data_IF_846699766780
#
_entry.id   IF_846699766780
#
_cell.length_a   1.000
_cell.length_b   1.000
_cell.length_c   1.000
_cell.angle_alpha   90.00
_cell.angle_beta   90.00
_cell.angle_gamma   90.00
#
_symmetry.space_group_name_H-M   'P 1'
#
loop_
_entity.id
_entity.type
_entity.pdbx_description
1 polymer ?
#
# COMPACT_ATOMS: atom_id res chain seq x y z
N UNK A 1 1.12 -9.32 20.37
CA UNK A 1 0.60 -7.88 19.23
C UNK A 1 -1.01 -7.76 19.31
N UNK A 2 -2.41 -6.91 19.16
CA UNK A 2 -3.44 -7.09 19.10
C UNK A 2 -3.95 -6.87 17.99
N UNK A 3 -4.56 -7.50 17.23
CA UNK A 3 -4.99 -7.81 16.00
C UNK A 3 -5.98 -6.36 16.30
N UNK A 4 -6.12 -5.17 14.87
CA UNK A 4 -7.13 -4.37 15.24
C UNK A 4 -8.40 -5.19 14.66
N UNK A 5 -8.63 -6.06 14.23
CA UNK A 5 -9.74 -6.57 14.12
C UNK A 5 -10.42 -7.69 15.20
N UNK A 6 -11.79 -8.17 15.89
CA UNK A 6 -12.88 -6.83 15.37
C UNK A 6 -12.27 -5.43 16.15
N UNK A 7 -13.16 -4.60 15.71
CA UNK A 7 -12.76 -2.66 15.75
C UNK A 7 -12.95 -2.47 17.26
N UNK A 8 -13.72 -3.25 18.31
CA UNK A 8 -13.85 -3.17 19.44
C UNK A 8 -12.59 -3.60 20.43
N UNK A 9 -11.29 -4.31 19.52
CA UNK A 9 -10.17 -5.03 20.03
C UNK A 9 -9.25 -3.47 20.56
N UNK A 10 -9.76 -2.10 19.47
CA UNK A 10 -9.29 -1.18 19.53
C UNK A 10 -9.59 -0.22 20.65
N UNK A 11 -11.55 -0.41 20.24
CA UNK A 11 -11.56 0.76 21.17
C UNK A 11 -12.03 0.13 22.58
N UNK A 12 -11.88 -0.78 23.18
CA UNK A 12 -11.53 -1.48 24.23
C UNK A 12 -10.20 -1.19 25.15
N UNK A 13 -8.98 -0.81 24.92
CA UNK A 13 -7.92 0.00 25.28
C UNK A 13 -8.30 0.76 25.92
N UNK A 14 -7.38 0.82 27.10
CA UNK A 14 -7.13 1.88 28.26
C UNK A 14 -6.54 3.23 27.44
N UNK A 15 -7.01 4.22 27.56
CA UNK A 15 -5.99 5.64 27.19
C UNK A 15 -4.31 5.61 27.97
N UNK A 16 -3.49 4.63 27.49
CA UNK A 16 -2.40 4.27 28.09
C UNK A 16 -1.33 4.75 27.12
N UNK A 17 0.05 4.16 26.83
CA UNK A 17 0.47 4.70 25.80
C UNK A 17 0.78 2.87 24.80
N UNK A 18 0.29 3.58 23.37
CA UNK A 18 -0.41 2.61 22.49
C UNK A 18 0.40 2.74 21.03
N UNK A 19 0.74 1.56 20.57
CA UNK A 19 2.09 1.73 19.84
C UNK A 19 0.58 0.77 18.63
N UNK A 20 1.09 1.52 17.10
CA UNK A 20 0.74 1.19 16.22
C UNK A 20 1.43 0.81 15.34
N UNK A 21 1.47 -0.74 14.88
CA UNK A 21 2.49 -1.18 13.64
C UNK A 21 2.09 -0.95 12.37
N UNK A 22 2.64 -0.17 11.79
CA UNK A 22 2.07 0.45 10.23
C UNK A 22 2.08 2.01 10.22
N UNK A 23 1.55 2.30 8.88
CA UNK A 23 1.32 3.61 8.49
C UNK A 23 0.11 3.62 7.55
N UNK A 24 -0.01 2.49 7.19
CA UNK A 24 -1.32 1.75 5.84
C UNK A 24 -2.64 2.95 6.44
N UNK A 25 -3.69 2.45 5.50
CA UNK A 25 -4.50 2.71 5.83
C UNK A 25 -5.16 2.01 6.95
N UNK A 26 -5.00 0.84 7.20
CA UNK A 26 -5.23 0.25 8.07
C UNK A 26 -4.67 0.49 9.80
N UNK A 27 -3.66 1.40 9.47
CA UNK A 27 -2.99 1.77 10.37
C UNK A 27 -3.53 3.27 11.02
N UNK A 28 -3.86 4.08 10.17
CA UNK A 28 -4.56 5.09 10.49
C UNK A 28 -6.40 5.28 10.22
N UNK A 29 -6.69 3.77 9.91
CA UNK A 29 -8.33 3.18 10.66
C UNK A 29 -8.25 3.14 12.43
N UNK A 30 -6.87 2.48 12.68
CA UNK A 30 -6.83 1.99 14.44
C UNK A 30 -6.31 3.40 14.86
N UNK A 31 -5.71 4.17 14.50
CA UNK A 31 -5.16 5.34 15.27
C UNK A 31 -6.70 6.23 15.17
N UNK A 32 -7.06 6.87 14.14
CA UNK A 32 -8.52 7.23 14.26
C UNK A 32 -9.70 6.90 15.12
N UNK A 33 -9.82 5.45 15.30
CA UNK A 33 -10.37 4.89 16.09
C UNK A 33 -10.70 4.97 17.57
N UNK A 34 -8.60 5.04 17.86
CA UNK A 34 -8.50 5.12 19.17
C UNK A 34 -9.10 7.06 19.62
N UNK A 35 -8.64 7.79 18.95
CA UNK A 35 -9.16 9.24 18.42
C UNK A 35 -10.31 9.02 18.92
N UNK A 36 -11.35 8.57 18.23
CA UNK A 36 -12.79 8.20 18.63
C UNK A 36 -13.08 7.80 20.02
N UNK A 37 -12.24 6.69 21.08
CA UNK A 37 -12.55 6.02 22.03
C UNK A 37 -12.51 6.97 22.83
N UNK A 38 -10.89 7.64 22.51
CA UNK A 38 -10.75 8.57 23.98
C UNK A 38 -10.82 9.89 23.70
N UNK A 39 -11.61 10.83 22.75
CA UNK A 39 -11.80 12.23 22.89
C UNK A 39 -13.01 11.98 21.35
N UNK A 40 -13.33 13.43 21.01
CA UNK A 40 -13.93 13.80 20.27
C UNK A 40 -12.98 14.37 19.18
N UNK A 41 -13.50 14.75 17.52
CA UNK A 41 -13.62 15.39 16.55
C UNK A 41 -14.42 16.26 16.11
N UNK A 42 -14.06 17.31 16.52
CA UNK A 42 -14.67 18.35 16.18
C UNK A 42 -14.43 19.02 14.59
N UNK A 43 -15.07 18.67 13.56
CA UNK A 43 -15.30 18.48 12.11
C UNK A 43 -16.04 19.46 11.20
N UNK A 44 -16.18 21.16 11.85
CA UNK A 44 -16.59 21.80 10.85
C UNK A 44 -16.79 21.90 8.91
N UNK A 45 -15.48 21.23 8.97
CA UNK A 45 -15.19 21.13 7.63
C UNK A 45 -14.57 19.84 7.64
N UNK A 46 -13.77 19.16 6.09
CA UNK A 46 -12.71 18.46 5.79
C UNK A 46 -11.32 19.41 6.18
N UNK A 47 -11.10 20.42 6.18
CA UNK A 47 -10.06 20.92 6.09
C UNK A 47 -9.53 21.64 7.44
N UNK A 48 -10.79 21.70 8.46
CA UNK A 48 -10.79 21.68 9.76
C UNK A 48 -11.25 21.11 10.87
N UNK A 49 -9.94 20.31 11.12
CA UNK A 49 -10.74 18.92 12.41
C UNK A 49 -9.57 19.35 13.38
N UNK A 50 -10.01 19.30 14.47
CA UNK A 50 -9.76 19.13 15.80
C UNK A 50 -10.33 18.03 16.82
N UNK A 51 -9.37 18.07 17.39
CA UNK A 51 -9.16 16.72 18.34
C UNK A 51 -9.47 17.16 19.68
N UNK A 52 -10.13 16.70 20.46
CA UNK A 52 -9.89 17.10 22.15
C UNK A 52 -10.08 15.83 23.48
N UNK A 53 -9.19 15.72 23.90
CA UNK A 53 -9.55 14.05 24.62
C UNK A 53 -10.88 14.44 25.40
N UNK A 54 -11.26 13.22 25.78
CA UNK A 54 -12.47 12.99 26.94
C UNK A 54 -11.56 12.79 28.17
N UNK A 55 -12.36 13.33 29.39
CA UNK A 55 -11.84 13.70 30.77
C UNK A 55 -11.27 12.43 31.69
N UNK A 56 -11.26 11.37 31.41
CA UNK A 56 -10.74 10.11 31.48
C UNK A 56 -9.09 10.11 30.32
N UNK A 57 -9.08 10.57 29.32
CA UNK A 57 -8.32 10.03 28.33
C UNK A 57 -6.96 11.06 28.57
N UNK A 58 -6.46 11.95 29.66
CA UNK A 58 -4.83 12.62 29.73
C UNK A 58 -4.19 12.10 29.21
N UNK A 59 -3.67 10.74 29.53
CA UNK A 59 -2.48 9.61 29.97
C UNK A 59 -2.42 8.90 28.22
N UNK A 60 -3.29 9.00 27.69
CA UNK A 60 -3.08 8.84 26.03
C UNK A 60 -2.01 9.56 24.94
N UNK A 61 -1.41 8.25 24.70
CA UNK A 61 -0.28 9.10 23.36
C UNK A 61 -0.45 7.56 22.58
N UNK A 62 -0.50 7.88 21.12
CA UNK A 62 -0.27 7.01 20.21
C UNK A 62 1.11 7.25 19.70
N UNK A 63 1.99 6.35 19.58
CA UNK A 63 3.39 6.02 18.51
C UNK A 63 2.64 5.20 17.19
N UNK A 64 3.09 5.49 16.09
CA UNK A 64 2.79 5.04 15.18
C UNK A 64 4.35 4.46 14.90
N UNK A 65 4.39 2.95 14.45
CA UNK A 65 5.65 2.62 14.10
C UNK A 65 5.54 2.42 12.30
N UNK A 66 6.62 3.00 11.32
CA UNK A 66 6.34 3.19 10.17
C UNK A 66 7.78 2.29 9.53
N UNK A 67 7.78 1.46 8.84
CA UNK A 67 9.39 1.25 7.61
C UNK A 67 9.48 3.05 6.93
N UNK A 68 10.66 3.86 7.24
CA UNK A 68 10.82 4.49 6.69
C UNK A 68 10.82 6.23 7.32
N UNK A 69 9.67 5.54 8.10
CA UNK A 69 8.58 6.93 8.92
C UNK A 69 8.20 7.99 8.38
N UNK A 70 7.35 7.33 7.08
CA UNK A 70 6.41 8.27 6.07
C UNK A 70 5.09 7.33 6.12
N UNK A 71 4.02 8.42 5.49
CA UNK A 71 2.81 8.24 5.70
C UNK A 71 2.55 8.26 3.83
N UNK A 72 1.64 7.15 3.80
CA UNK A 72 0.99 7.20 1.95
C UNK A 72 0.49 8.36 1.95
N UNK A 73 0.51 9.28 0.93
CA UNK A 73 -0.32 10.66 0.30
C UNK A 73 -1.52 10.89 0.48
N UNK A 74 -2.43 12.05 0.39
CA UNK A 74 -3.66 12.33 0.25
C UNK A 74 -3.85 12.32 -0.86
N UNK A 75 -5.20 12.06 -1.24
CA UNK A 75 -5.49 11.80 -2.73
C UNK A 75 -5.76 13.14 -3.43
N UNK A 76 -5.93 13.14 -4.59
CA UNK A 76 -5.54 14.77 -5.04
C UNK A 76 -6.56 14.46 -6.19
N UNK A 77 -7.00 15.89 -6.96
CA UNK A 77 -7.70 16.02 -8.02
C UNK A 77 -7.32 15.15 -9.25
N UNK A 78 -7.89 14.24 -9.52
CA UNK A 78 -7.59 13.82 -11.00
C UNK A 78 -8.85 14.04 -12.48
N UNK A 79 -8.83 13.99 -13.30
CA UNK A 79 -10.10 14.02 -14.20
C UNK A 79 -10.85 12.41 -14.08
N UNK A 80 -11.92 12.38 -14.12
CA UNK A 80 -12.60 11.34 -14.15
C UNK A 80 -13.86 11.45 -15.75
N UNK A 81 -13.41 10.78 -16.57
CA UNK A 81 -12.79 9.44 -17.04
C UNK A 81 -11.37 10.22 -17.05
N UNK A 82 -10.42 9.07 -17.01
CA UNK A 82 -9.48 9.01 -16.35
C UNK A 82 -8.64 9.92 -17.70
N UNK A 83 -7.68 10.53 -17.84
CA UNK A 83 -7.20 11.29 -19.13
C UNK A 83 -5.72 9.73 -19.67
N UNK A 84 -5.33 9.72 -21.09
CA UNK A 84 -4.51 8.62 -21.19
C UNK A 84 -2.90 9.24 -20.65
N UNK A 85 -1.94 8.51 -20.27
CA UNK A 85 -1.00 8.49 -20.63
C UNK A 85 -0.44 9.02 -21.66
N UNK A 86 0.86 9.73 -22.13
CA UNK A 86 1.17 10.07 -23.80
C UNK A 86 2.37 9.19 -24.32
N UNK A 87 3.42 8.92 -23.27
CA UNK A 87 4.46 7.69 -23.37
C UNK A 87 4.54 6.74 -23.22
N UNK A 88 3.87 6.09 -21.66
CA UNK A 88 3.53 5.10 -21.39
C UNK A 88 1.44 4.35 -21.04
N UNK A 89 1.61 4.23 -22.45
CA UNK A 89 -0.01 4.11 -23.15
C UNK A 89 0.07 2.18 -23.19
N UNK A 90 -1.26 1.89 -23.05
CA UNK A 90 -1.74 0.40 -23.21
C UNK A 90 -0.73 -0.47 -24.69
N UNK A 91 -0.88 0.57 -25.63
CA UNK A 91 -0.25 0.17 -26.71
C UNK A 91 0.99 0.25 -26.71
N UNK A 92 2.20 0.94 -26.11
CA UNK A 92 2.94 1.29 -26.60
C UNK A 92 3.58 -0.06 -25.38
N UNK A 93 2.99 -0.39 -24.40
CA UNK A 93 3.42 -1.30 -23.69
C UNK A 93 3.30 -2.65 -24.30
N UNK A 94 2.36 -3.13 -24.79
CA UNK A 94 1.91 -4.34 -26.09
C UNK A 94 2.95 -4.28 -26.78
N UNK A 95 3.08 -3.08 -27.41
CA UNK A 95 4.28 -3.68 -28.44
C UNK A 95 5.77 -3.56 -27.83
N UNK A 96 5.86 -3.21 -26.42
CA UNK A 96 7.07 -3.83 -26.00
C UNK A 96 6.68 -5.44 -25.80
N UNK A 97 6.28 -5.88 -25.37
CA UNK A 97 5.45 -7.12 -25.19
C UNK A 97 6.47 -8.21 -25.95
N UNK A 98 5.00 -7.41 -27.26
CA UNK A 98 5.38 -8.39 -28.68
C UNK A 98 6.99 -8.20 -29.10
N UNK A 99 8.08 -7.76 -28.43
CA UNK A 99 9.28 -8.09 -28.93
C UNK A 99 10.05 -9.00 -27.89
N UNK A 100 9.28 -9.67 -26.77
CA UNK A 100 9.95 -10.66 -25.98
C UNK A 100 10.14 -10.27 -24.96
N UNK A 101 10.56 -11.62 -23.94
CA UNK A 101 11.01 -11.14 -22.91
C UNK A 101 12.11 -10.57 -22.53
N UNK A 102 13.43 -11.21 -23.18
CA UNK A 102 14.64 -10.36 -22.67
C UNK A 102 14.33 -8.52 -22.41
N UNK A 103 14.47 -8.17 -21.69
CA UNK A 103 14.84 -6.86 -21.51
C UNK A 103 13.63 -6.03 -21.43
N UNK A 104 12.49 -6.88 -21.13
CA UNK A 104 11.27 -6.30 -21.17
C UNK A 104 11.16 -4.50 -20.06
N UNK A 105 11.21 -5.44 -19.06
CA UNK A 105 10.94 -4.52 -17.49
C UNK A 105 11.79 -3.16 -18.03
N UNK A 106 12.78 -2.95 -18.61
CA UNK A 106 13.71 -2.05 -18.83
C UNK A 106 13.32 -1.35 -19.84
N UNK A 107 12.59 -2.07 -21.02
CA UNK A 107 11.96 -1.23 -22.17
C UNK A 107 10.54 -0.63 -21.57
N UNK A 108 9.98 -0.92 -20.40
CA UNK A 108 8.70 -0.54 -19.86
C UNK A 108 8.97 0.65 -19.10
N UNK A 109 10.37 -0.18 -18.45
CA UNK A 109 10.68 1.54 -17.30
C UNK A 109 10.94 2.33 -18.15
N UNK A 110 11.53 2.79 -19.26
CA UNK A 110 11.99 4.09 -20.02
C UNK A 110 10.92 4.41 -20.64
N UNK A 111 10.01 3.71 -21.01
CA UNK A 111 8.53 4.70 -21.08
C UNK A 111 7.53 5.19 -19.86
N UNK A 112 8.04 4.63 -18.86
CA UNK A 112 7.91 5.60 -17.52
C UNK A 112 8.69 6.72 -17.24
N UNK A 113 10.16 6.77 -17.39
CA UNK A 113 10.74 7.66 -17.54
C UNK A 113 10.72 8.85 -18.16
N UNK A 114 10.38 8.58 -19.41
CA UNK A 114 9.59 9.40 -20.90
C UNK A 114 8.09 10.40 -20.35
N UNK A 115 7.78 9.51 -19.52
CA UNK A 115 6.14 9.80 -19.29
C UNK A 115 6.07 11.27 -18.08
N UNK A 116 7.20 10.49 -17.45
CA UNK A 116 7.69 11.56 -15.70
C UNK A 116 8.33 13.35 -16.47
N UNK A 117 9.18 12.63 -17.51
CA UNK A 117 10.04 13.81 -17.86
C UNK A 117 9.26 14.14 -19.01
N UNK A 118 7.88 14.28 -19.26
CA UNK A 118 7.25 14.87 -20.02
C UNK A 118 6.12 15.65 -19.36
N UNK A 119 5.35 15.49 -18.22
CA UNK A 119 4.55 15.56 -17.35
C UNK A 119 5.16 16.20 -16.42
N UNK A 120 6.45 16.18 -15.93
CA UNK A 120 6.75 16.58 -14.54
C UNK A 120 8.54 16.98 -14.87
N UNK A 121 8.64 17.85 -15.76
CA UNK A 121 10.01 18.02 -16.35
C UNK A 121 11.22 18.22 -15.16
N UNK A 122 10.99 18.70 -14.33
CA UNK A 122 12.05 18.76 -13.02
C UNK A 122 12.10 17.89 -11.77
N UNK A 123 11.14 16.73 -11.95
CA UNK A 123 10.77 15.80 -10.98
C UNK A 123 11.76 14.49 -10.73
N UNK A 124 12.49 13.82 -12.00
CA UNK A 124 13.40 13.23 -12.36
C UNK A 124 14.92 13.70 -12.24
N UNK A 125 15.20 14.99 -11.68
CA UNK A 125 16.19 15.76 -11.91
C UNK A 125 16.06 16.16 -10.47
N UNK A 126 15.13 16.43 -9.84
CA UNK A 126 15.09 16.50 -8.14
C UNK A 126 15.43 15.12 -7.16
N UNK A 127 14.50 14.57 -7.69
CA UNK A 127 14.95 12.66 -7.39
C UNK A 127 16.88 12.69 -7.87
N UNK A 128 17.53 13.00 -8.85
CA UNK A 128 18.70 13.12 -9.05
C UNK A 128 19.11 12.16 -9.85
N UNK A 129 19.99 12.08 -10.59
CA UNK A 129 20.93 11.30 -11.81
C UNK A 129 20.87 9.99 -11.45
N UNK A 130 20.77 9.19 -10.50
CA UNK A 130 20.58 7.96 -9.79
C UNK A 130 19.39 7.22 -10.53
N UNK A 131 18.39 8.35 -10.34
CA UNK A 131 16.86 7.78 -10.52
C UNK A 131 16.29 7.27 -11.78
N UNK A 132 17.63 6.80 -13.28
CA UNK A 132 17.18 6.88 -13.89
C UNK A 132 17.49 5.33 -14.39
N UNK A 133 17.79 4.72 -12.86
CA UNK A 133 17.52 2.87 -13.44
C UNK A 133 16.43 2.51 -12.44
N UNK A 134 16.36 1.18 -13.12
CA UNK A 134 14.77 0.69 -11.99
C UNK A 134 15.40 0.73 -10.35
N UNK A 135 16.70 0.51 -10.08
CA UNK A 135 16.77 0.06 -8.72
C UNK A 135 16.67 1.85 -8.35
N UNK A 136 17.99 2.71 -8.78
CA UNK A 136 17.67 3.96 -8.31
C UNK A 136 16.86 4.72 -8.38
N UNK A 137 15.64 4.66 -8.69
CA UNK A 137 14.35 5.15 -8.82
C UNK A 137 13.61 5.43 -7.66
N UNK A 138 13.52 3.41 -7.26
CA UNK A 138 12.85 2.97 -6.13
C UNK A 138 13.64 3.95 -4.66
N UNK A 139 15.52 4.05 -4.96
CA UNK A 139 15.57 4.38 -3.61
C UNK A 139 15.58 5.77 -4.03
N UNK A 140 15.86 6.58 -4.81
CA UNK A 140 15.93 8.06 -5.02
C UNK A 140 14.35 8.57 -4.50
N UNK A 141 13.04 8.03 -4.60
CA UNK A 141 11.89 8.05 -3.94
C UNK A 141 11.73 7.76 -2.85
N UNK A 142 11.90 7.21 -2.00
CA UNK A 142 12.02 6.93 -0.45
C UNK A 142 13.02 7.56 0.19
N UNK A 143 13.95 7.91 -0.61
CA UNK A 143 14.93 8.74 0.18
C UNK A 143 14.47 9.96 0.08
N UNK A 144 13.86 10.65 -1.09
CA UNK A 144 13.03 12.08 -1.01
C UNK A 144 12.00 12.16 0.42
N UNK A 145 11.18 11.03 -0.16
CA UNK A 145 9.96 10.84 1.06
C UNK A 145 10.22 11.11 2.47
N UNK A 146 11.55 10.17 2.69
CA UNK A 146 12.45 9.74 3.74
C UNK A 146 12.81 11.50 4.85
N UNK A 147 13.49 12.27 3.53
CA UNK A 147 14.03 13.48 4.02
C UNK A 147 13.17 13.87 4.20
N UNK A 148 11.68 13.93 3.97
CA UNK A 148 10.30 15.06 4.14
C UNK A 148 10.00 14.58 5.05
N UNK A 149 9.48 13.15 5.29
CA UNK A 149 8.53 12.68 5.75
C UNK A 149 8.05 13.17 7.46
N UNK A 150 7.64 12.44 8.18
CA UNK A 150 6.99 12.43 9.41
C UNK A 150 5.69 13.10 9.36
N UNK A 151 5.08 13.26 10.30
CA UNK A 151 3.67 13.70 10.52
C UNK A 151 3.93 15.28 9.72
N UNK A 152 4.72 16.07 9.81
CA UNK A 152 5.05 17.62 9.29
C UNK A 152 4.99 17.62 7.66
N UNK A 153 5.12 16.19 6.89
CA UNK A 153 5.20 16.04 5.47
C UNK A 153 3.75 16.12 5.26
N UNK A 154 3.00 15.10 6.16
CA UNK A 154 1.23 14.67 5.85
C UNK A 154 0.77 16.24 5.73
N UNK A 155 1.32 17.34 7.14
CA UNK A 155 0.38 18.22 6.51
C UNK A 155 0.63 19.14 5.73
N UNK A 156 1.40 18.81 5.21
CA UNK A 156 2.16 19.72 3.49
C UNK A 156 1.49 19.54 2.62
N UNK A 157 1.45 17.74 2.43
CA UNK A 157 0.93 16.78 1.33
C UNK A 157 -0.41 16.94 1.74
N UNK A 158 -1.48 17.50 2.57
CA UNK A 158 -2.40 17.36 2.58
C UNK A 158 -2.81 19.19 1.96
N UNK A 159 -2.22 19.70 2.57
CA UNK A 159 -2.35 21.36 2.15
C UNK A 159 -2.57 21.11 0.25
N UNK A 160 -1.71 20.34 0.10
CA UNK A 160 -1.50 20.16 -1.76
C UNK A 160 -2.46 19.32 -2.15
N UNK A 161 -2.92 18.61 -1.77
CA UNK A 161 -3.95 17.47 -1.99
C UNK A 161 -5.13 18.63 -2.22
N UNK A 162 -5.45 19.24 -0.78
CA UNK A 162 -6.52 20.09 -0.59
C UNK A 162 -6.48 21.04 -2.50
N UNK A 163 -5.07 21.62 -2.38
CA UNK A 163 -5.39 23.01 -3.52
C UNK A 163 -5.39 22.08 -4.44
N UNK A 164 -4.68 21.07 -4.84
CA UNK A 164 -5.43 20.10 -6.52
C UNK A 164 -7.05 19.89 -6.68
N UNK A 165 -7.47 20.01 -5.38
CA UNK A 165 -9.08 19.74 -5.37
C UNK A 165 -9.75 20.92 -6.08
N UNK A 166 -9.36 22.20 -4.93
CA UNK A 166 -9.98 23.34 -5.21
C UNK A 166 -9.48 23.91 -6.89
N UNK A 167 -8.26 23.90 -7.45
CA UNK A 167 -7.56 24.14 -8.52
C UNK A 167 -8.47 23.44 -9.65
N UNK A 168 -8.52 22.05 -9.47
CA UNK A 168 -9.18 21.01 -10.49
C UNK A 168 -7.99 20.81 -10.97
N UNK A 169 -6.90 20.80 -10.70
CA UNK A 169 -5.94 20.45 -11.17
C UNK A 169 -4.93 19.22 -10.38
N UNK A 170 -4.01 18.48 -11.42
CA UNK A 170 -3.28 17.68 -11.44
C UNK A 170 -1.67 17.84 -10.15
N UNK A 171 -1.43 16.70 -10.17
CA UNK A 171 -0.52 16.26 -9.22
C UNK A 171 0.55 16.17 -10.77
N UNK A 172 1.22 16.31 -11.37
CA UNK A 172 1.35 15.72 -12.87
C UNK A 172 2.30 14.38 -12.51
N UNK A 173 3.13 14.32 -11.79
CA UNK A 173 4.04 12.55 -11.14
C UNK A 173 3.27 12.07 -10.75
N UNK A 174 2.44 12.31 -9.75
CA UNK A 174 1.29 11.74 -9.24
C UNK A 174 0.48 10.91 -9.86
N UNK A 175 -0.17 11.53 -10.72
CA UNK A 175 -1.35 11.43 -12.17
C UNK A 175 -0.18 10.04 -13.21
N UNK A 176 0.37 10.22 -13.20
CA UNK A 176 1.88 9.83 -13.69
C UNK A 176 2.44 8.11 -13.48
N UNK A 177 2.25 8.47 -12.36
CA UNK A 177 2.18 7.32 -11.42
C UNK A 177 1.14 6.10 -10.97
N UNK A 178 0.10 7.14 -10.39
CA UNK A 178 -0.86 6.66 -10.48
C UNK A 178 -1.35 5.54 -11.83
N UNK A 179 -1.33 6.37 -12.92
CA UNK A 179 -1.92 5.27 -14.04
C UNK A 179 -1.25 4.27 -14.61
N UNK A 180 0.07 4.73 -14.72
CA UNK A 180 1.36 3.87 -14.90
C UNK A 180 1.28 2.48 -14.29
N UNK A 181 0.99 2.21 -12.67
CA UNK A 181 0.47 0.84 -12.16
C UNK A 181 -0.69 -0.16 -13.30
N UNK A 182 -1.26 0.48 -13.99
CA UNK A 182 -2.40 -0.16 -14.82
C UNK A 182 -1.58 -0.66 -16.35
N UNK A 183 -0.69 0.38 -16.77
CA UNK A 183 0.14 -0.32 -18.10
C UNK A 183 0.61 -1.14 -17.42
N UNK A 184 1.75 -0.92 -16.24
CA UNK A 184 2.87 -2.13 -15.88
C UNK A 184 2.00 -3.57 -16.05
N UNK A 185 0.61 -3.42 -15.10
CA UNK A 185 0.13 -4.97 -15.18
C UNK A 185 0.08 -5.55 -16.49
N UNK A 186 -0.35 -4.82 -17.45
CA UNK A 186 0.07 -5.66 -18.67
C UNK A 186 1.28 -6.16 -19.08
N UNK A 187 2.39 -5.82 -18.85
CA UNK A 187 3.80 -6.41 -19.38
C UNK A 187 4.01 -7.69 -18.27
N UNK A 188 3.27 -7.40 -16.60
CA UNK A 188 4.20 -8.35 -15.45
C UNK A 188 3.68 -9.56 -15.50
N UNK A 189 3.48 -9.84 -16.32
CA UNK A 189 3.05 -11.79 -17.04
C UNK A 189 3.93 -12.70 -18.08
N UNK A 190 4.26 -11.28 -18.51
CA UNK A 190 5.67 -11.81 -19.84
C UNK A 190 7.17 -11.52 -19.12
N UNK A 191 6.97 -11.13 -17.97
CA UNK A 191 8.15 -10.86 -17.34
C UNK A 191 9.12 -12.23 -17.01
N UNK A 192 10.26 -12.25 -17.18
CA UNK A 192 11.10 -13.58 -16.60
C UNK A 192 11.21 -13.18 -15.19
N UNK A 193 10.95 -13.91 -14.37
CA UNK A 193 11.30 -14.22 -12.52
C UNK A 193 11.91 -13.34 -12.57
N UNK A 194 13.66 -13.36 -13.18
CA UNK A 194 14.57 -12.24 -11.93
C UNK A 194 13.89 -10.94 -12.68
N UNK A 195 13.68 -10.46 -13.70
CA UNK A 195 12.27 -9.30 -14.04
C UNK A 195 11.68 -8.91 -12.76
N UNK A 196 10.89 -9.81 -12.63
CA UNK A 196 9.72 -9.82 -11.80
C UNK A 196 9.71 -9.49 -10.30
N UNK A 197 11.15 -10.15 -10.10
CA UNK A 197 11.72 -10.00 -8.66
C UNK A 197 12.20 -8.28 -8.52
N UNK A 198 12.66 -7.83 -10.15
CA UNK A 198 13.38 -6.89 -10.02
C UNK A 198 12.47 -5.74 -9.49
N UNK A 199 11.57 -5.72 -10.66
CA UNK A 199 10.05 -5.31 -9.93
C UNK A 199 9.77 -5.46 -8.81
N UNK A 200 9.28 -6.17 -8.38
CA UNK A 200 8.54 -6.45 -6.62
C UNK A 200 9.78 -5.43 -5.94
N UNK A 201 10.94 -5.67 -6.01
CA UNK A 201 11.93 -5.30 -5.12
C UNK A 201 12.22 -3.42 -5.20
N UNK A 202 12.16 -3.06 -6.19
CA UNK A 202 12.57 -1.73 -6.87
C UNK A 202 11.05 -0.53 -7.40
N UNK A 203 10.11 -1.63 -8.29
CA UNK A 203 8.89 -0.44 -8.68
C UNK A 203 7.82 -0.92 -7.83
N UNK A 204 7.62 -1.87 -7.67
CA UNK A 204 5.72 -2.67 -6.65
C UNK A 204 5.65 -1.48 -5.44
N UNK A 205 6.86 -1.70 -4.40
CA UNK A 205 6.84 -0.34 -2.97
C UNK A 205 6.36 1.19 -3.80
N UNK A 206 6.66 1.70 -4.91
CA UNK A 206 6.66 3.27 -5.59
C UNK A 206 5.26 3.30 -5.91
N UNK A 207 4.68 1.72 -6.64
CA UNK A 207 3.21 2.01 -7.41
C UNK A 207 2.55 1.61 -5.69
N UNK A 208 2.41 0.84 -4.91
CA UNK A 208 1.99 1.17 -3.98
C UNK A 208 1.81 2.19 -2.93
N UNK A 209 2.84 3.06 -3.16
CA UNK A 209 2.70 4.39 -2.05
C UNK A 209 2.05 5.24 -2.70
N UNK A 210 1.88 5.71 -3.90
CA UNK A 210 1.13 6.12 -4.99
C UNK A 210 -0.17 6.05 -5.23
N UNK A 211 -0.68 4.64 -4.94
CA UNK A 211 -2.30 3.95 -5.77
C UNK A 211 -3.12 4.08 -4.40
N UNK A 212 -1.96 4.27 -3.11
CA UNK A 212 -2.88 3.96 -1.89
C UNK A 212 -3.26 5.65 -1.81
N UNK A 213 -3.60 6.39 -2.02
CA UNK A 213 -4.54 7.48 -1.49
C UNK A 213 -5.17 7.59 -0.50
N UNK A 214 -4.65 8.28 0.36
CA UNK A 214 -5.42 8.55 1.83
C UNK A 214 -6.75 9.84 1.95
N UNK A 215 -8.04 9.30 1.91
CA UNK A 215 -8.88 10.10 2.21
C UNK A 215 -8.88 11.44 3.03
N UNK A 216 -9.01 12.56 2.23
CA UNK A 216 -8.56 13.80 3.20
C UNK A 216 -9.12 13.54 4.30
N UNK A 217 -10.39 13.65 4.73
CA UNK A 217 -11.25 13.55 6.10
C UNK A 217 -10.04 12.51 7.31
N UNK A 218 -9.68 11.33 6.75
CA UNK A 218 -8.62 10.75 7.35
C UNK A 218 -7.37 11.41 7.95
N UNK A 219 -7.00 12.25 6.82
CA UNK A 219 -5.58 12.68 7.20
C UNK A 219 -5.47 13.84 8.06
N UNK A 220 -7.26 14.55 7.87
CA UNK A 220 -7.56 15.77 8.70
C UNK A 220 -7.57 15.27 9.79
N UNK A 221 -8.19 14.16 10.27
CA UNK A 221 -8.10 13.56 12.00
C UNK A 221 -6.62 13.49 12.12
N UNK A 222 -5.80 12.34 11.59
CA UNK A 222 -3.98 12.26 11.84
C UNK A 222 -3.81 13.60 12.23
N UNK A 223 -3.87 14.49 11.15
CA UNK A 223 -3.29 15.97 11.95
C UNK A 223 -3.78 16.97 13.03
N UNK A 224 -5.45 16.35 13.35
CA UNK A 224 -5.25 16.76 14.23
C UNK A 224 -5.14 16.04 15.78
N UNK A 225 -4.65 14.77 15.21
CA UNK A 225 -4.15 14.27 16.67
C UNK A 225 -2.75 14.76 17.11
N UNK A 226 -2.17 14.75 15.84
CA UNK A 226 -0.33 14.96 16.08
C UNK A 226 -0.74 16.49 16.48
N UNK A 227 -1.66 17.53 15.95
CA UNK A 227 -1.47 18.74 16.42
C UNK A 227 -2.01 19.19 17.87
N UNK A 228 -2.97 17.99 18.49
CA UNK A 228 -3.01 17.63 19.58
C UNK A 228 -1.87 17.47 20.66
N UNK A 229 -0.82 16.71 20.25
CA UNK A 229 0.08 16.05 20.92
C UNK A 229 -0.18 15.14 21.37
N UNK A 230 -1.07 14.09 20.60
CA UNK A 230 -1.31 12.52 21.22
C UNK A 230 -0.69 11.62 20.03
N UNK A 231 -0.40 12.23 19.02
CA UNK A 231 0.02 11.59 17.56
C UNK A 231 1.31 11.40 17.35
N UNK A 232 2.37 10.36 17.57
CA UNK A 232 3.71 10.50 16.82
C UNK A 232 4.07 9.64 15.68
N UNK A 233 4.97 9.64 14.92
CA UNK A 233 5.32 8.42 14.16
C UNK A 233 6.93 8.68 14.34
N UNK A 234 6.84 7.38 13.97
CA UNK A 234 8.92 6.36 14.44
C UNK A 234 8.88 5.70 12.91
N UNK A 235 10.25 6.05 12.55
CA UNK A 235 10.54 5.36 12.06
C UNK A 235 11.22 4.12 12.19
N UNK A 236 11.43 2.92 11.35
CA UNK A 236 12.06 1.69 11.96
C UNK A 236 13.07 1.45 10.89
N UNK A 237 14.16 1.25 10.74
CA UNK A 237 14.85 0.35 9.98
C UNK A 237 14.94 -0.91 9.53
N UNK A 238 15.51 -1.89 8.48
CA UNK A 238 15.65 -3.20 8.34
C UNK A 238 15.81 -4.03 9.34
N UNK A 239 16.90 -3.93 10.53
CA UNK A 239 17.00 -4.79 11.74
C UNK A 239 16.14 -4.20 13.00
N UNK A 240 15.05 -3.62 12.28
CA UNK A 240 13.79 -3.15 13.92
C UNK A 240 13.29 -4.69 14.29
N UNK A 241 13.67 -4.24 16.09
CA UNK A 241 12.97 -5.25 16.45
C UNK A 241 12.13 -5.04 17.47
N UNK A 242 10.97 -6.16 18.10
CA UNK A 242 10.18 -5.54 19.10
C UNK A 242 10.28 -6.91 19.69
N UNK A 243 10.18 -6.38 21.35
CA UNK A 243 10.22 -7.26 22.39
C UNK A 243 9.35 -7.49 23.70
N UNK A 244 8.58 -8.46 24.26
CA UNK A 244 7.83 -7.83 25.34
C UNK A 244 8.77 -8.06 26.67
N UNK A 245 9.15 -6.85 27.96
CA UNK A 245 9.36 -6.35 28.76
C UNK A 245 8.92 -6.78 29.92
N UNK A 246 9.36 -7.33 31.14
CA UNK A 246 8.95 -7.95 31.84
C UNK A 246 7.97 -7.13 32.77
N UNK A 247 7.69 -6.16 32.42
CA UNK A 247 6.35 -5.29 32.85
C UNK A 247 4.68 -5.49 32.38
N UNK A 248 5.28 -6.23 31.11
CA UNK A 248 4.06 -6.51 30.33
C UNK A 248 4.34 -5.64 28.96
N UNK A 249 4.90 -4.58 29.08
CA UNK A 249 5.08 -3.44 27.76
C UNK A 249 5.81 -3.97 26.90
N UNK A 250 6.09 -3.41 25.70
CA UNK A 250 6.19 -3.54 24.36
C UNK A 250 7.28 -2.33 24.02
N UNK A 251 8.81 -3.16 23.55
CA UNK A 251 9.30 -2.01 23.26
C UNK A 251 9.59 -1.99 21.63
N UNK A 252 9.54 -1.20 20.98
CA UNK A 252 10.63 -1.19 19.42
C UNK A 252 11.54 -0.39 19.29
N UNK A 253 12.24 -1.47 19.01
CA UNK A 253 13.26 -0.18 18.42
C UNK A 253 13.22 0.73 16.96
N UNK A 254 13.21 2.13 17.14
CA UNK A 254 13.32 2.99 16.10
C UNK A 254 14.77 3.50 15.76
N UNK A 255 14.60 4.29 14.74
CA UNK A 255 16.15 5.26 14.40
C UNK A 255 15.61 6.44 15.30
N UNK A 256 14.90 6.65 16.21
CA UNK A 256 15.35 7.82 17.32
C UNK A 256 15.40 7.35 18.36
N UNK A 257 15.73 5.93 18.36
CA UNK A 257 15.42 5.49 20.17
C UNK A 257 14.59 4.34 20.34
N UNK A 258 14.59 3.81 21.41
CA UNK A 258 13.40 2.84 21.28
C UNK A 258 12.18 3.73 21.94
N UNK A 259 11.23 2.97 21.66
CA UNK A 259 9.67 3.38 21.68
C UNK A 259 9.02 2.25 22.74
N UNK A 260 8.84 2.62 24.21
CA UNK A 260 8.28 1.55 24.53
C UNK A 260 6.35 2.22 24.95
N UNK A 261 5.96 1.09 25.14
CA UNK A 261 4.52 1.52 24.89
C UNK A 261 3.65 0.35 25.68
N UNK A 262 2.57 0.52 26.42
CA UNK A 262 2.00 -0.72 27.29
C UNK A 262 1.01 -1.64 26.06
N UNK A 263 0.37 -1.01 25.04
CA UNK A 263 0.41 -2.09 24.10
C UNK A 263 0.22 -1.56 22.75
N UNK A 264 0.60 -2.77 21.90
CA UNK A 264 0.56 -2.46 20.49
C UNK A 264 -0.51 -3.23 19.44
N UNK A 265 -0.88 -2.32 18.62
CA UNK A 265 -1.78 -2.96 17.70
C UNK A 265 -0.95 -3.26 16.39
N UNK A 266 -0.88 -4.32 15.67
CA UNK A 266 -0.64 -5.24 14.70
C UNK A 266 -1.24 -4.45 13.64
N UNK A 267 -1.09 -3.34 12.47
CA UNK A 267 -1.92 -3.02 11.67
C UNK A 267 -0.92 -2.91 10.20
N UNK A 268 -0.05 -4.21 10.23
CA UNK A 268 0.48 -4.13 8.58
C UNK A 268 -0.48 -5.23 7.76
N UNK A 269 -0.43 -4.67 6.96
CA UNK A 269 -1.09 -5.41 5.61
C UNK A 269 -0.99 -6.97 5.65
N UNK A 270 -1.52 -7.66 5.25
CA UNK A 270 -1.07 -8.64 5.01
C UNK A 270 -0.27 -9.19 3.61
N UNK A 271 1.13 -9.63 3.39
CA UNK A 271 1.65 -9.92 2.72
C UNK A 271 0.78 -10.89 1.64
N UNK A 272 2.24 -10.57 0.76
CA UNK A 272 1.79 -11.57 -0.36
C UNK A 272 2.11 -13.16 0.00
N UNK A 273 1.51 -14.14 -0.49
CA UNK A 273 2.04 -15.53 -0.21
C UNK A 273 1.79 -16.08 -1.28
N UNK A 274 2.67 -17.53 -1.22
CA UNK A 274 2.37 -18.13 -1.98
C UNK A 274 1.23 -19.40 -1.74
N UNK A 275 0.49 -20.54 -2.40
CA UNK A 275 -0.40 -21.25 -2.46
C UNK A 275 0.29 -22.32 -0.79
N UNK A 276 1.22 -22.58 -1.63
CA UNK A 276 2.23 -23.17 -0.13
C UNK A 276 1.72 -22.76 1.36
N UNK A 277 0.95 -21.95 1.68
CA UNK A 277 1.28 -20.72 2.70
C UNK A 277 -0.07 -20.81 3.14
N UNK A 278 -1.43 -21.47 2.49
CA UNK A 278 -2.74 -21.65 2.88
C UNK A 278 -2.88 -22.29 3.99
N UNK A 279 -3.88 -21.99 5.48
CA UNK A 279 -3.52 -22.04 6.39
C UNK A 279 -4.87 -23.95 6.15
N UNK A 280 -4.77 -24.26 5.10
CA UNK A 280 -5.86 -26.03 4.94
C UNK A 280 -4.41 -26.82 4.74
N UNK A 281 -3.52 -27.18 5.53
CA UNK A 281 -2.67 -28.08 5.60
C UNK A 281 -3.35 -29.21 4.44
N UNK A 282 -4.48 -29.68 4.45
CA UNK A 282 -4.67 -31.02 4.12
C UNK A 282 -5.21 -31.13 2.53
N UNK A 283 -5.19 -29.57 2.20
CA UNK A 283 -5.33 -28.87 1.15
C UNK A 283 -4.37 -28.70 -0.01
N UNK A 284 -3.20 -28.72 0.67
CA UNK A 284 -2.10 -28.26 0.21
C UNK A 284 -0.98 -29.38 -0.24
N UNK A 285 -1.04 -30.08 0.94
CA UNK A 285 -1.17 -31.32 0.70
C UNK A 285 -1.54 -32.39 -0.61
N UNK A 286 -2.41 -32.13 -1.34
CA UNK A 286 -2.98 -32.65 -2.10
C UNK A 286 -2.99 -31.86 -3.65
N UNK A 287 -2.08 -30.74 -3.42
CA UNK A 287 -1.99 -29.51 -4.94
C UNK A 287 -1.04 -30.59 -5.52
N UNK A 288 -1.38 -30.80 -7.13
CA UNK A 288 -0.42 -31.39 -8.02
C UNK A 288 0.90 -30.61 -8.02
N UNK A 289 1.21 -29.02 -7.97
CA UNK A 289 1.84 -28.29 -7.10
C UNK A 289 1.68 -27.17 -6.55
N UNK A 290 2.48 -27.09 -5.20
CA UNK A 290 2.03 -26.00 -3.85
C UNK A 290 3.24 -25.52 -4.13
N UNK A 291 3.75 -25.04 -5.40
CA UNK A 291 4.58 -24.02 -5.65
C UNK A 291 5.02 -23.05 -6.57
N UNK A 292 4.10 -23.34 -7.86
CA UNK A 292 3.27 -22.87 -8.81
C UNK A 292 2.23 -21.94 -8.43
N UNK A 293 2.69 -20.11 -8.51
CA UNK A 293 1.82 -19.57 -8.34
C UNK A 293 0.48 -19.03 -9.34
N UNK A 294 -0.39 -18.68 -8.45
CA UNK A 294 -1.64 -18.64 -8.98
C UNK A 294 -2.18 -18.15 -9.89
N UNK A 295 -2.90 -18.47 -11.32
CA UNK A 295 -2.59 -17.72 -12.33
C UNK A 295 -4.08 -18.03 -13.02
N UNK A 296 -4.80 -17.06 -13.55
CA UNK A 296 -5.93 -16.98 -14.78
C UNK A 296 -6.79 -18.69 -15.08
N UNK A 297 -7.39 -19.21 -14.54
CA UNK A 297 -8.85 -18.90 -14.29
C UNK A 297 -8.97 -19.03 -12.37
N UNK A 298 -7.63 -19.04 -11.88
CA UNK A 298 -7.30 -19.08 -10.54
C UNK A 298 -7.93 -20.35 -9.71
N UNK A 299 -7.81 -21.81 -10.67
CA UNK A 299 -8.34 -22.18 -10.28
C UNK A 299 -6.90 -23.74 -9.41
N UNK A 300 -7.05 -24.23 -8.34
CA UNK A 300 -6.19 -24.83 -7.47
C UNK A 300 -6.44 -26.11 -8.13
N UNK A 301 -5.24 -26.80 -8.63
CA UNK A 301 -5.28 -28.12 -9.42
C UNK A 301 -4.66 -29.13 -8.35
N UNK A 302 -5.71 -30.40 -7.76
CA UNK A 302 -5.99 -31.52 -7.03
C UNK A 302 -5.43 -32.72 -7.30
N UNK A 303 -4.72 -33.67 -6.71
CA UNK A 303 -4.23 -34.44 -6.97
C UNK A 303 -5.70 -35.57 -6.87
N UNK A 304 -5.77 -36.18 -7.88
CA UNK A 304 -6.67 -37.43 -7.52
C UNK A 304 -7.98 -37.13 -7.63
N UNK A 305 -8.04 -35.75 -7.71
CA UNK A 305 -9.42 -35.47 -7.85
C UNK A 305 -10.40 -35.36 -9.38
N UNK A 306 -10.72 -36.12 -9.43
CA UNK A 306 -11.36 -36.59 -11.01
C UNK A 306 -13.28 -35.63 -11.24
N UNK A 307 -13.58 -35.04 -10.40
CA UNK A 307 -14.58 -34.10 -10.56
C UNK A 307 -14.64 -32.59 -9.36
N UNK A 308 -15.37 -31.49 -9.46
CA UNK A 308 -15.14 -30.34 -8.93
C UNK A 308 -13.75 -29.76 -8.93
N UNK A 309 -14.13 -28.36 -9.22
CA UNK A 309 -12.96 -26.87 -8.86
C UNK A 309 -12.77 -26.41 -7.68
N UNK A 310 -12.18 -25.98 -7.71
CA UNK A 310 -11.35 -24.93 -6.09
C UNK A 310 -10.81 -24.13 -6.36
N UNK A 311 -11.20 -22.95 -6.63
CA UNK A 311 -10.75 -21.65 -7.01
C UNK A 311 -10.26 -21.14 -5.83
N UNK A 312 -9.24 -19.82 -5.29
CA UNK A 312 -8.54 -19.29 -4.87
C UNK A 312 -8.88 -17.83 -5.19
N UNK A 313 -9.23 -17.20 -4.64
CA UNK A 313 -9.44 -15.48 -4.59
C UNK A 313 -9.16 -14.75 -3.27
N UNK A 314 -8.44 -15.54 -2.56
CA UNK A 314 -7.74 -14.81 -1.57
C UNK A 314 -6.60 -14.14 -1.26
N UNK A 315 -6.85 -12.56 -1.49
CA UNK A 315 -5.66 -11.38 -1.75
C UNK A 315 -4.40 -11.99 -1.68
N UNK A 316 -3.81 -12.59 -0.58
CA UNK A 316 -2.44 -13.03 -0.35
C UNK A 316 -1.56 -13.66 -1.58
N UNK A 317 -2.42 -14.36 -1.90
CA UNK A 317 -2.55 -15.59 -3.04
C UNK A 317 -1.93 -14.94 -4.35
N UNK A 318 -3.55 -14.28 -4.36
CA UNK A 318 -3.34 -13.13 -6.36
C UNK A 318 -2.58 -12.15 -5.98
N UNK A 319 -1.90 -11.99 -5.17
CA UNK A 319 -0.72 -10.37 -5.22
C UNK A 319 0.26 -10.84 -5.64
N UNK A 320 0.45 -12.03 -5.20
CA UNK A 320 1.63 -13.28 -5.74
C UNK A 320 2.02 -12.97 -7.12
N UNK A 321 1.06 -12.88 -7.90
CA UNK A 321 1.22 -12.53 -9.36
C UNK A 321 0.52 -11.04 -9.38
N UNK A 322 -0.32 -10.91 -9.23
CA UNK A 322 -1.35 -9.64 -9.48
C UNK A 322 -1.43 -8.82 -8.34
N UNK A 323 -0.11 -7.84 -8.31
CA UNK A 323 0.21 -6.94 -7.34
C UNK A 323 -1.27 -5.94 -7.40
N UNK A 324 -1.79 -5.48 -8.48
CA UNK A 324 -2.57 -4.31 -8.28
C UNK A 324 -3.89 -4.99 -8.36
N UNK A 325 -4.24 -6.17 -8.50
CA UNK A 325 -5.56 -6.85 -8.46
C UNK A 325 -6.37 -6.53 -7.23
N UNK A 326 -6.34 -5.22 -5.88
CA UNK A 326 -6.87 -4.69 -4.91
C UNK A 326 -7.92 -3.94 -5.31
N UNK A 327 -9.03 -4.02 -4.51
CA UNK A 327 -10.36 -2.83 -4.46
C UNK A 327 -11.56 -3.56 -4.99
N UNK A 328 -12.54 -3.24 -5.36
CA UNK A 328 -14.01 -3.52 -5.40
C UNK A 328 -14.14 -4.05 -6.82
N UNK A 329 -13.48 -2.79 -7.66
CA UNK A 329 -13.44 -3.86 -9.25
C UNK A 329 -12.66 -4.74 -9.32
N UNK A 330 -11.61 -4.75 -9.08
CA UNK A 330 -10.89 -6.17 -9.21
C UNK A 330 -11.46 -7.41 -8.38
N UNK A 331 -12.32 -7.44 -7.47
CA UNK A 331 -12.62 -8.45 -6.99
C UNK A 331 -14.05 -8.55 -7.72
N UNK A 332 -15.00 -7.71 -8.62
CA UNK A 332 -15.80 -8.17 -9.38
C UNK A 332 -15.22 -8.94 -10.25
N UNK A 333 -14.13 -8.53 -11.24
CA UNK A 333 -13.27 -9.16 -12.61
C UNK A 333 -12.64 -10.40 -11.92
N UNK A 334 -12.13 -10.16 -10.90
CA UNK A 334 -11.93 -11.20 -10.56
C UNK A 334 -12.80 -12.63 -10.52
N UNK A 335 -14.20 -12.53 -9.77
CA UNK A 335 -14.94 -12.95 -9.87
C UNK A 335 -15.87 -13.72 -11.23
N UNK A 336 -15.56 -12.55 -12.20
CA UNK A 336 -15.96 -13.11 -13.36
C UNK A 336 -15.02 -14.18 -14.21
N UNK A 337 -13.66 -14.12 -14.19
CA UNK A 337 -13.47 -15.00 -14.55
C UNK A 337 -13.64 -17.01 -14.05
N UNK A 338 -13.11 -16.58 -12.66
CA UNK A 338 -13.56 -17.52 -11.76
C UNK A 338 -14.92 -18.29 -12.24
N UNK A 339 -16.51 -17.17 -12.45
CA UNK A 339 -17.59 -17.63 -12.61
C UNK A 339 -17.98 -18.33 -13.95
N UNK A 340 -16.89 -17.68 -15.18
CA UNK A 340 -16.95 -18.22 -16.68
C UNK A 340 -16.17 -19.17 -16.91
N UNK A 341 -14.83 -19.60 -15.85
CA UNK A 341 -14.57 -20.60 -16.45
C UNK A 341 -15.13 -22.00 -15.49
N UNK A 342 -16.33 -22.18 -14.42
CA UNK A 342 -16.89 -22.49 -13.58
C UNK A 342 -18.24 -23.11 -14.41
N UNK A 343 -18.94 -22.15 -15.14
CA UNK A 343 -20.00 -22.19 -16.15
C UNK A 343 -19.40 -22.23 -17.42
N UNK A 344 -18.57 -22.74 -17.79
CA UNK A 344 -17.64 -23.55 -18.79
C UNK A 344 -17.98 -22.58 -20.08
N UNK A 345 -18.14 -21.15 -19.79
CA UNK A 345 -18.45 -20.40 -20.72
C UNK A 345 -17.27 -19.66 -21.69
N UNK A 346 -15.94 -19.89 -21.14
CA UNK A 346 -14.48 -19.72 -21.69
C UNK A 346 -14.28 -20.33 -23.00
N UNK A 347 -15.14 -20.83 -23.72
CA UNK A 347 -15.22 -21.20 -24.82
C UNK A 347 -16.12 -21.71 -26.40
N UNK A 348 -16.59 -20.30 -26.13
CA UNK A 348 -17.74 -19.79 -27.59
C UNK A 348 -17.31 -18.93 -28.17
#
# INVERSE_FOLDING_TARGET
LISPWPYTRITELPATSIGVLGSSLSAIDAVIALGFAHGTFDEPDAEHVRWTANGESGDLTIGMVSHHGIMPEGDFYYPFPYEPLTCITEDAVLAEVAKGEEGLLERVFALLLQELDHSDPDYLQELGEGARTIAGFGDAYFAQRQRLGGLPAVKRDFAEARASMRKKKTIPHHYALLRAHETFDLALRDLSEDDYATFQKHLLPVFADCYAAVPHLSLARIIALYDAGVLTLHATGPDSTFCRLDDSSIQVSTEDGPLQVDAMVDARGQASHGVSDLPFPTLVDHLQDADTPLEEPFRLEIMGMHAGNIYCLAMPQVLERFPFSQGLPNCDELTEVVVTDFLGLADE
#
